data_IF_596335286164
#
_entry.id   IF_596335286164
#
_cell.length_a   1.000
_cell.length_b   1.000
_cell.length_c   1.000
_cell.angle_alpha   90.00
_cell.angle_beta   90.00
_cell.angle_gamma   90.00
#
_symmetry.space_group_name_H-M   'P 1'
#
loop_
_entity.id
_entity.type
_entity.pdbx_description
1 polymer ?
#
# COMPACT_ATOMS: atom_id res chain seq x y z
N UNK A 1 2.29 14.75 8.92
CA UNK A 1 3.04 13.96 7.91
C UNK A 1 3.11 13.96 6.69
N UNK A 2 2.35 14.04 5.43
CA UNK A 2 2.49 14.71 4.31
C UNK A 2 3.98 15.67 4.29
N UNK A 3 3.97 16.99 5.03
CA UNK A 3 4.52 17.98 4.92
C UNK A 3 5.54 17.93 5.87
N UNK A 4 6.11 16.61 6.19
CA UNK A 4 6.77 16.05 6.44
C UNK A 4 8.06 15.88 5.94
N UNK A 5 7.96 14.96 4.39
CA UNK A 5 8.18 14.33 3.81
C UNK A 5 8.23 15.11 2.46
N UNK A 6 6.97 16.21 2.15
CA UNK A 6 7.46 17.11 1.01
C UNK A 6 7.84 18.26 1.53
N UNK A 7 8.96 19.17 0.39
CA UNK A 7 8.72 20.66 0.62
C UNK A 7 7.96 21.16 -0.27
N UNK A 8 7.85 20.81 -1.15
CA UNK A 8 6.79 20.86 -2.29
C UNK A 8 6.00 19.23 -3.13
N UNK A 9 4.40 20.24 -2.44
CA UNK A 9 3.56 18.84 -3.03
C UNK A 9 3.25 18.96 -4.51
N UNK A 10 3.62 19.34 -5.48
CA UNK A 10 3.24 19.58 -6.74
C UNK A 10 3.55 18.57 -7.33
N UNK A 11 4.51 18.01 -7.41
CA UNK A 11 4.83 16.63 -7.87
C UNK A 11 3.16 15.60 -7.48
N UNK A 12 2.92 15.46 -6.06
CA UNK A 12 1.58 14.77 -5.30
C UNK A 12 0.04 14.88 -5.77
N UNK A 13 0.15 16.48 -6.78
CA UNK A 13 -1.06 16.79 -6.75
C UNK A 13 -0.62 16.52 -8.42
N UNK A 14 0.17 16.37 -9.57
CA UNK A 14 0.50 15.77 -10.31
C UNK A 14 -0.30 14.48 -10.24
N UNK A 15 0.44 14.08 -9.81
CA UNK A 15 0.71 12.38 -9.74
C UNK A 15 -0.87 11.79 -9.31
N UNK A 16 -2.35 11.84 -8.58
CA UNK A 16 -3.35 12.27 -8.54
C UNK A 16 -4.16 12.81 -9.37
N UNK A 17 -3.56 14.33 -10.07
CA UNK A 17 -4.81 14.48 -11.07
C UNK A 17 -5.05 14.12 -12.49
N UNK A 18 -3.49 13.17 -12.33
CA UNK A 18 -4.09 12.29 -13.50
C UNK A 18 -4.13 11.04 -13.55
N UNK A 19 -4.72 10.73 -12.73
CA UNK A 19 -4.90 9.31 -11.91
C UNK A 19 -3.92 8.12 -12.60
N UNK A 20 -2.45 9.13 -12.62
CA UNK A 20 -1.68 7.78 -12.88
C UNK A 20 -1.14 6.92 -11.32
N UNK A 21 -1.76 7.88 -10.40
CA UNK A 21 -1.16 7.51 -9.15
C UNK A 21 -2.43 7.42 -7.80
N UNK A 22 -2.13 6.88 -6.71
CA UNK A 22 -3.00 7.06 -5.20
C UNK A 22 -2.03 7.16 -4.49
N UNK A 23 -2.01 8.52 -4.27
CA UNK A 23 -0.38 8.54 -3.00
C UNK A 23 -1.27 8.23 -1.81
N UNK A 24 -0.44 7.12 -1.06
CA UNK A 24 -1.28 6.23 -0.10
C UNK A 24 0.13 6.21 0.94
N UNK A 25 -0.23 6.41 1.78
CA UNK A 25 0.70 6.25 3.51
C UNK A 25 -0.30 4.80 4.05
N UNK A 26 0.76 3.87 4.44
CA UNK A 26 -0.08 3.49 5.48
C UNK A 26 1.12 2.50 6.26
N UNK A 27 0.43 2.19 7.67
CA UNK A 27 1.15 2.13 8.55
C UNK A 27 0.71 1.34 9.91
N UNK A 28 0.88 0.69 10.69
CA UNK A 28 0.57 0.03 12.06
C UNK A 28 -0.23 1.24 13.20
N UNK A 29 0.56 2.54 13.18
CA UNK A 29 0.26 3.50 13.92
C UNK A 29 0.96 4.58 13.64
N UNK A 30 0.20 5.41 12.31
CA UNK A 30 0.32 6.83 11.73
C UNK A 30 -0.78 7.80 12.63
N UNK A 31 -1.26 7.32 13.44
CA UNK A 31 -2.01 8.39 14.92
C UNK A 31 -0.60 8.94 15.81
N UNK A 32 0.37 7.81 16.05
CA UNK A 32 1.08 8.04 16.84
C UNK A 32 2.43 8.75 16.25
N UNK A 33 2.38 9.40 15.49
CA UNK A 33 3.56 10.11 14.44
C UNK A 33 3.92 11.48 15.19
N UNK A 34 4.95 11.37 16.05
CA UNK A 34 5.48 12.32 16.18
C UNK A 34 6.77 12.46 15.75
N UNK A 35 6.91 14.33 15.19
CA UNK A 35 8.26 14.56 14.73
C UNK A 35 9.01 14.10 15.35
N UNK A 36 10.28 13.76 14.63
CA UNK A 36 11.48 13.60 15.56
C UNK A 36 11.79 12.35 16.25
N UNK A 37 10.64 11.39 16.51
CA UNK A 37 10.56 9.88 17.04
C UNK A 37 10.66 9.21 15.68
N UNK A 38 11.69 8.23 16.02
CA UNK A 38 11.67 6.64 14.77
C UNK A 38 10.79 6.27 14.85
N UNK A 39 9.50 6.29 13.68
CA UNK A 39 8.60 5.64 13.51
C UNK A 39 8.41 4.82 12.46
N UNK A 40 8.82 3.74 12.24
CA UNK A 40 8.75 3.06 10.29
C UNK A 40 6.64 3.47 9.77
N UNK A 41 6.64 4.25 8.93
CA UNK A 41 5.57 4.18 8.28
C UNK A 41 6.03 4.22 6.93
N UNK A 42 5.41 3.60 5.92
CA UNK A 42 5.56 3.41 4.71
C UNK A 42 4.44 3.93 3.64
N UNK A 43 4.79 4.61 2.58
CA UNK A 43 4.59 5.18 1.62
C UNK A 43 4.64 4.50 0.21
N UNK A 44 3.74 4.83 -0.59
CA UNK A 44 4.08 3.63 -2.09
C UNK A 44 3.58 5.02 -3.00
N UNK A 45 4.57 5.12 -3.69
CA UNK A 45 4.59 6.51 -4.73
C UNK A 45 5.39 5.86 -6.04
N UNK A 46 4.36 6.79 -7.38
CA UNK A 46 4.94 6.24 -8.58
C UNK A 46 5.58 7.76 -9.51
N UNK A 47 6.84 7.86 -9.49
CA UNK A 47 7.55 8.24 -10.16
C UNK A 47 7.98 9.43 -10.59
N UNK A 48 8.46 10.36 -10.98
CA UNK A 48 9.46 11.17 -11.90
C UNK A 48 10.71 11.50 -11.51
N UNK A 49 11.40 11.83 -12.27
CA UNK A 49 13.10 12.56 -11.36
C UNK A 49 12.81 14.04 -10.79
N UNK A 50 11.47 14.35 -10.77
CA UNK A 50 11.00 15.74 -10.44
C UNK A 50 10.42 15.17 -8.85
N UNK A 51 10.43 13.61 -8.29
CA UNK A 51 9.86 13.29 -6.80
C UNK A 51 11.40 13.94 -5.95
N UNK A 52 12.15 13.37 -6.40
CA UNK A 52 13.42 14.03 -5.17
C UNK A 52 13.60 15.44 -4.76
N UNK A 53 13.35 16.05 -6.05
CA UNK A 53 13.20 17.93 -6.07
C UNK A 53 12.29 18.25 -5.19
N UNK A 54 10.96 17.11 -5.00
CA UNK A 54 10.05 17.71 -3.80
C UNK A 54 10.38 17.16 -2.65
N UNK A 55 11.20 16.66 -2.16
CA UNK A 55 11.30 15.54 -1.13
C UNK A 55 12.24 17.03 -0.31
N UNK A 56 12.10 16.50 1.17
CA UNK A 56 12.88 16.70 1.92
C UNK A 56 14.08 16.84 2.22
N UNK A 57 15.26 17.91 2.35
CA UNK A 57 16.42 16.81 2.42
C UNK A 57 17.05 16.00 3.75
N UNK A 58 17.93 15.66 4.01
CA UNK A 58 18.21 14.43 4.74
C UNK A 58 17.99 13.20 4.85
N UNK A 59 17.53 12.89 3.51
CA UNK A 59 16.81 11.33 3.17
C UNK A 59 17.62 10.54 2.26
N UNK A 60 17.72 9.45 2.91
CA UNK A 60 18.65 8.20 2.11
C UNK A 60 17.80 7.14 1.28
N UNK A 61 18.55 7.56 -0.18
CA UNK A 61 17.48 6.25 -0.92
C UNK A 61 18.03 4.97 -0.91
N UNK A 62 17.49 3.86 -0.89
CA UNK A 62 17.90 2.71 -0.93
C UNK A 62 17.32 1.98 -2.22
N UNK A 63 18.46 2.11 -3.92
CA UNK A 63 18.05 1.58 -4.68
C UNK A 63 17.48 -0.02 -5.18
N UNK A 64 17.97 -0.56 -4.23
CA UNK A 64 18.00 -1.98 -3.86
C UNK A 64 16.41 -2.87 -3.34
N UNK A 65 15.91 -1.80 -2.70
CA UNK A 65 14.39 -1.83 -2.32
C UNK A 65 13.92 -0.96 -2.27
N UNK A 66 14.17 -0.27 -3.19
CA UNK A 66 13.09 1.14 -3.44
C UNK A 66 12.87 2.15 -2.57
N UNK A 67 13.37 2.61 -1.72
CA UNK A 67 13.03 2.74 -0.40
C UNK A 67 13.85 4.23 -0.15
N UNK A 68 13.48 5.02 0.00
CA UNK A 68 13.70 6.22 0.82
C UNK A 68 13.11 6.82 2.43
N UNK A 69 14.78 6.48 3.04
CA UNK A 69 14.11 6.83 4.07
C UNK A 69 14.49 8.49 5.15
N UNK A 70 13.98 8.39 6.03
CA UNK A 70 13.54 10.12 6.46
C UNK A 70 14.25 10.04 7.98
N UNK A 71 15.09 10.73 8.64
CA UNK A 71 15.36 10.72 9.61
C UNK A 71 14.29 11.03 11.15
N UNK A 72 13.01 10.92 10.38
CA UNK A 72 11.90 11.32 11.24
C UNK A 72 11.21 9.43 11.17
N UNK A 73 11.90 8.41 10.69
CA UNK A 73 11.54 7.34 10.57
C UNK A 73 10.85 6.85 9.38
N UNK A 74 10.20 7.77 8.99
CA UNK A 74 9.43 7.34 8.02
C UNK A 74 9.85 6.97 6.64
N UNK A 75 9.59 5.79 6.04
CA UNK A 75 10.72 5.32 4.80
C UNK A 75 9.35 5.34 3.74
N UNK A 76 9.52 5.66 2.39
CA UNK A 76 8.98 5.91 1.42
C UNK A 76 9.28 5.06 0.31
N UNK A 77 8.57 3.62 -0.01
CA UNK A 77 8.49 2.75 -1.27
C UNK A 77 8.29 3.48 -2.06
N UNK A 78 8.94 3.87 -3.38
CA UNK A 78 9.03 4.37 -4.77
C UNK A 78 9.47 2.95 -5.88
N UNK A 79 8.21 2.66 -6.04
CA UNK A 79 8.36 1.57 -7.57
C UNK A 79 7.86 2.75 -8.51
N UNK A 80 8.99 1.84 -9.45
CA UNK A 80 8.28 2.71 -11.11
C UNK A 80 7.47 1.58 -11.53
N UNK A 81 6.35 1.75 -11.60
CA UNK A 81 5.30 0.64 -12.16
C UNK A 81 4.05 1.62 -12.79
N UNK A 82 3.85 1.56 -14.21
CA UNK A 82 2.72 2.32 -14.48
C UNK A 82 2.20 0.97 -15.57
N UNK A 83 1.38 0.62 -14.53
CA UNK A 83 -0.11 0.09 -15.98
C UNK A 83 -1.36 0.30 -14.50
N UNK A 84 -1.08 0.49 -13.13
CA UNK A 84 -2.48 0.26 -12.32
C UNK A 84 -2.66 -1.44 -12.14
N UNK A 85 -1.90 -2.20 -12.90
CA UNK A 85 -2.06 -3.73 -11.78
C UNK A 85 -0.77 -3.70 -11.15
N UNK A 86 0.08 -3.14 -10.39
CA UNK A 86 1.20 -3.15 -9.76
C UNK A 86 1.20 -3.44 -8.55
N UNK A 87 1.91 -4.38 -7.82
CA UNK A 87 2.13 -5.00 -6.51
C UNK A 87 3.24 -4.16 -6.11
N UNK A 88 2.37 -3.69 -4.44
CA UNK A 88 3.67 -3.34 -3.82
C UNK A 88 4.69 -3.97 -2.65
N UNK A 89 5.84 -4.19 -2.82
CA UNK A 89 6.19 -4.50 -2.06
C UNK A 89 6.25 -4.08 -0.30
N UNK A 90 5.66 -4.42 0.71
CA UNK A 90 6.07 -4.05 1.74
C UNK A 90 6.37 -4.78 3.08
N UNK A 91 7.10 -4.94 4.11
CA UNK A 91 7.18 -5.20 5.22
C UNK A 91 5.98 -5.69 5.95
N UNK A 92 5.09 -6.46 5.64
CA UNK A 92 3.81 -6.64 6.10
C UNK A 92 3.86 -7.51 7.60
N UNK A 93 4.70 -7.62 8.09
CA UNK A 93 4.87 -7.92 9.55
C UNK A 93 5.03 -7.00 10.30
N UNK A 94 5.74 -5.62 10.07
CA UNK A 94 5.79 -4.52 10.40
C UNK A 94 4.75 -3.54 10.26
N UNK A 95 3.89 -3.61 9.00
CA UNK A 95 2.84 -2.61 9.03
C UNK A 95 1.63 -2.98 9.57
N UNK A 96 1.15 -4.28 10.06
CA UNK A 96 0.23 -4.26 10.12
C UNK A 96 0.49 -4.71 11.93
N UNK A 97 -0.79 -4.20 12.30
CA UNK A 97 -0.67 -4.66 14.26
C UNK A 97 -1.72 -6.07 14.20
N UNK A 98 -1.86 -6.92 14.81
CA UNK A 98 -2.64 -8.10 15.52
C UNK A 98 -3.50 -7.46 16.87
N UNK A 99 -4.40 -7.71 16.95
CA UNK A 99 -4.91 -7.67 18.16
C UNK A 99 -6.32 -8.59 18.48
N UNK A 100 -7.22 -8.37 19.81
CA UNK A 100 -7.96 -9.41 20.06
C UNK A 100 -9.15 -9.27 18.33
N UNK A 101 -9.32 -8.40 17.73
CA UNK A 101 -10.33 -8.22 17.09
C UNK A 101 -10.01 -8.66 15.61
N UNK A 102 -8.42 -9.25 15.16
CA UNK A 102 -7.66 -9.68 14.55
C UNK A 102 -6.79 -8.50 13.86
N UNK A 103 -6.40 -8.93 12.66
CA UNK A 103 -5.52 -7.63 12.07
C UNK A 103 -6.15 -6.18 12.00
N UNK A 104 -5.23 -5.12 12.18
CA UNK A 104 -5.57 -3.96 11.77
C UNK A 104 -4.53 -2.96 11.10
N UNK A 105 -4.62 -2.45 10.16
CA UNK A 105 -3.93 -1.38 9.45
C UNK A 105 -4.38 0.09 9.65
N UNK A 106 -3.50 1.16 10.01
CA UNK A 106 -4.24 2.61 9.14
C UNK A 106 -3.25 3.20 8.02
N UNK A 107 -4.28 4.31 7.79
CA UNK A 107 -3.74 4.57 6.09
C UNK A 107 -3.74 6.10 6.38
N UNK A 108 -3.37 6.98 4.70
CA UNK A 108 -4.08 8.07 4.93
C UNK A 108 -3.80 8.19 3.59
N UNK A 109 -4.57 9.43 3.01
CA UNK A 109 -4.73 9.22 1.47
C UNK A 109 -4.13 11.04 1.39
N UNK A 110 -2.99 11.08 0.69
CA UNK A 110 -2.41 12.89 0.59
C UNK A 110 -3.41 13.86 0.06
N UNK A 111 -4.52 13.85 -0.41
CA UNK A 111 -5.76 14.65 -0.91
C UNK A 111 -6.70 14.37 0.75
N UNK A 112 -7.01 13.68 1.26
CA UNK A 112 -8.13 13.15 2.42
C UNK A 112 -7.81 13.52 3.64
N UNK A 113 -6.22 13.56 3.35
CA UNK A 113 -5.61 13.84 5.06
C UNK A 113 -6.42 13.29 6.35
N UNK A 114 -7.07 12.42 5.92
CA UNK A 114 -7.90 12.13 7.07
C UNK A 114 -7.26 10.64 7.35
N UNK A 115 -7.24 10.53 8.87
CA UNK A 115 -6.69 9.17 8.87
C UNK A 115 -7.98 7.89 9.55
N UNK A 116 -7.89 6.86 8.29
CA UNK A 116 -8.62 5.87 8.15
C UNK A 116 -7.82 4.15 8.66
N UNK A 117 -8.70 3.55 9.13
CA UNK A 117 -8.00 2.10 9.86
C UNK A 117 -9.01 1.24 8.81
N UNK A 118 -8.63 0.14 8.67
CA UNK A 118 -8.74 -1.28 8.26
C UNK A 118 -8.66 -2.31 9.45
N UNK A 119 -9.98 -3.11 9.38
CA UNK A 119 -9.73 -3.94 10.26
C UNK A 119 -9.74 -5.64 9.49
N UNK A 120 -9.72 -6.75 9.85
CA UNK A 120 -9.73 -8.15 9.66
C UNK A 120 -10.70 -8.20 7.99
N UNK A 121 -11.83 -7.41 7.98
CA UNK A 121 -12.92 -7.37 7.06
C UNK A 121 -12.54 -6.49 5.71
N UNK A 122 -11.50 -5.81 5.91
CA UNK A 122 -11.10 -4.92 4.55
C UNK A 122 -9.91 -5.49 4.27
N UNK A 123 -8.99 -6.38 5.15
CA UNK A 123 -8.05 -6.73 4.54
C UNK A 123 -7.95 -8.31 3.87
N UNK A 124 -8.09 -8.57 2.78
CA UNK A 124 -8.38 -9.55 1.70
C UNK A 124 -6.82 -10.50 2.07
N UNK A 125 -6.73 -11.94 2.86
CA UNK A 125 -5.99 -12.68 2.52
C UNK A 125 -6.27 -14.11 1.74
N UNK A 126 -5.69 -15.18 2.61
CA UNK A 126 -5.65 -16.62 1.99
C UNK A 126 -7.05 -16.92 2.34
N UNK A 127 -8.12 -17.29 1.41
CA UNK A 127 -9.16 -17.47 2.05
C UNK A 127 -10.31 -17.26 2.39
N UNK A 128 -10.16 -15.60 2.09
CA UNK A 128 -10.64 -14.50 2.30
C UNK A 128 -10.17 -13.31 3.22
N UNK A 129 -11.57 -12.57 4.11
CA UNK A 129 -11.12 -11.80 5.23
C UNK A 129 -9.83 -12.30 5.85
N UNK A 130 -8.68 -11.28 6.45
CA UNK A 130 -7.37 -11.61 7.37
C UNK A 130 -7.54 -11.71 8.62
N UNK A 131 -7.41 -12.40 9.34
CA UNK A 131 -7.88 -12.74 10.86
C UNK A 131 -6.55 -12.21 11.72
N UNK A 132 -5.69 -13.14 11.03
CA UNK A 132 -4.18 -13.16 11.69
C UNK A 132 -3.45 -12.90 10.24
N UNK A 133 -1.78 -12.81 10.96
CA UNK A 133 -0.94 -12.24 10.05
C UNK A 133 -0.69 -13.47 9.10
N UNK A 134 -0.70 -14.92 9.51
CA UNK A 134 -0.18 -15.75 8.57
C UNK A 134 -1.08 -15.73 6.95
N UNK A 135 -2.70 -15.18 7.11
CA UNK A 135 -3.26 -15.22 5.81
C UNK A 135 -2.92 -14.40 5.15
N UNK A 136 -1.72 -13.60 5.85
CA UNK A 136 -1.03 -12.36 4.71
C UNK A 136 0.22 -12.61 4.37
N UNK A 137 0.78 -13.51 5.17
CA UNK A 137 2.03 -14.01 5.37
C UNK A 137 3.05 -13.85 3.50
N UNK A 138 1.91 -14.55 2.59
CA UNK A 138 2.36 -13.99 0.71
C UNK A 138 2.47 -13.00 0.26
N UNK A 139 1.63 -12.08 0.60
CA UNK A 139 0.37 -10.94 0.38
C UNK A 139 -1.01 -10.84 0.69
N UNK A 140 -1.55 -9.99 0.65
CA UNK A 140 -2.68 -9.65 0.53
C UNK A 140 -3.61 -8.03 0.01
N UNK A 141 -4.85 -7.98 -0.50
CA UNK A 141 -5.48 -7.07 -0.87
C UNK A 141 -5.63 -6.35 0.39
N UNK A 142 -6.08 -4.84 0.16
CA UNK A 142 -6.63 -3.97 1.05
C UNK A 142 -7.86 -3.33 0.15
N UNK A 143 -8.76 -3.34 0.78
CA UNK A 143 -10.27 -2.64 0.46
C UNK A 143 -10.49 -1.45 0.99
N UNK A 144 -9.91 -0.21 0.10
CA UNK A 144 -9.90 0.71 0.63
C UNK A 144 -11.16 1.76 -0.16
N UNK A 145 -11.40 3.10 0.72
CA UNK A 145 -12.18 3.82 0.15
C UNK A 145 -12.21 5.35 -0.32
N UNK A 146 -11.59 5.70 -1.32
CA UNK A 146 -10.84 6.86 -1.73
C UNK A 146 -12.73 7.53 -2.73
N UNK A 147 -12.43 9.31 -1.64
CA UNK A 147 -13.96 9.69 -3.00
C UNK A 147 -14.85 8.90 -2.56
N UNK A 148 -15.36 8.19 -1.82
CA UNK A 148 -16.65 7.62 -2.52
C UNK A 148 -16.57 5.97 -3.31
N UNK A 149 -15.27 6.14 -3.57
CA UNK A 149 -15.34 5.21 -4.47
C UNK A 149 -14.73 3.73 -3.80
N UNK A 150 -15.07 2.52 -3.93
CA UNK A 150 -14.45 1.55 -3.25
C UNK A 150 -13.18 1.56 -4.65
N UNK A 151 -11.69 0.89 -3.77
CA UNK A 151 -10.71 0.90 -4.57
C UNK A 151 -9.51 -0.54 -3.96
N UNK A 152 -8.44 -1.44 -4.64
CA UNK A 152 -7.85 -2.33 -3.71
C UNK A 152 -6.37 -1.83 -4.30
N UNK A 153 -6.08 -1.93 -3.21
CA UNK A 153 -4.00 -2.29 -3.34
C UNK A 153 -3.74 -3.86 -2.93
N UNK A 154 -3.02 -4.03 -4.26
CA UNK A 154 -2.46 -5.37 -3.86
C UNK A 154 -0.97 -4.95 -3.09
N UNK A 155 -0.48 -5.84 -2.14
CA UNK A 155 0.51 -5.71 -1.15
C UNK A 155 1.45 -7.15 -1.38
N UNK A 156 2.35 -7.19 -1.59
CA UNK A 156 3.25 -8.51 -1.76
C UNK A 156 4.62 -8.01 -0.20
N UNK A 157 4.80 -9.10 -0.02
CA UNK A 157 6.15 -9.31 0.90
C UNK A 157 7.19 -8.76 0.43
N UNK A 158 8.31 -7.87 0.70
CA UNK A 158 9.68 -7.61 0.38
C UNK A 158 10.45 -8.87 0.15
N UNK A 159 10.23 -9.63 1.10
CA UNK A 159 11.19 -11.06 0.36
C UNK A 159 10.07 -11.89 -0.11
N UNK A 160 9.76 -12.17 -1.21
CA UNK A 160 8.84 -13.29 -1.69
C UNK A 160 9.21 -14.26 -1.64
N UNK A 161 8.83 -15.16 -1.03
CA UNK A 161 9.31 -17.05 -0.44
C UNK A 161 7.85 -17.78 -1.40
N UNK A 162 6.58 -17.33 -1.89
CA UNK A 162 5.89 -17.95 -2.60
C UNK A 162 5.01 -16.84 -3.17
N UNK A 163 4.23 -17.35 -4.19
CA UNK A 163 2.90 -16.52 -5.36
C UNK A 163 2.35 -17.50 -5.06
N UNK A 164 0.80 -16.05 -4.19
CA UNK A 164 -0.22 -16.46 -4.67
C UNK A 164 -0.89 -16.00 -5.78
N UNK A 165 -2.29 -16.26 -5.54
CA UNK A 165 -3.28 -16.41 -6.82
C UNK A 165 -4.34 -15.65 -6.93
N UNK A 166 -5.17 -15.22 -7.24
CA UNK A 166 -6.83 -14.85 -6.91
C UNK A 166 -7.64 -16.04 -7.26
N UNK A 167 -8.59 -16.47 -6.42
CA UNK A 167 -9.18 -17.32 -5.41
C UNK A 167 -10.91 -16.88 -5.88
N UNK A 168 -11.02 -16.12 -5.40
CA UNK A 168 -12.70 -15.27 -5.73
C UNK A 168 -12.55 -13.62 -5.97
N UNK A 169 -13.20 -13.05 -7.19
CA UNK A 169 -13.90 -11.81 -7.00
C UNK A 169 -15.37 -11.89 -6.36
N UNK A 170 -15.49 -10.33 -6.08
CA UNK A 170 -16.92 -10.03 -5.15
C UNK A 170 -17.63 -9.44 -6.42
N UNK A 171 -18.96 -9.42 -6.42
CA UNK A 171 -20.01 -8.68 -7.30
C UNK A 171 -19.15 -7.33 -7.81
N UNK A 172 -18.60 -6.65 -7.28
CA UNK A 172 -18.35 -5.54 -7.77
C UNK A 172 -16.44 -5.44 -8.47
N UNK A 173 -15.99 -6.98 -8.77
CA UNK A 173 -14.61 -7.05 -9.63
C UNK A 173 -13.69 -7.43 -8.88
N UNK A 174 -13.93 -6.95 -7.40
CA UNK A 174 -12.39 -6.92 -6.15
C UNK A 174 -12.13 -8.01 -5.72
N UNK A 175 -11.22 -8.42 -5.67
CA UNK A 175 -10.65 -9.89 -4.60
C UNK A 175 -11.23 -10.05 -3.71
N UNK A 176 -11.88 -10.93 -3.49
CA UNK A 176 -12.69 -11.75 -2.36
C UNK A 176 -11.89 -12.08 -1.42
N UNK A 177 -10.85 -13.44 -2.14
CA UNK A 177 -10.09 -14.36 -1.51
C UNK A 177 -8.92 -14.46 -2.51
N UNK A 178 -7.41 -15.05 -1.82
CA UNK A 178 -6.51 -15.39 -2.33
C UNK A 178 -6.34 -16.73 -1.90
N UNK A 179 -5.02 -17.83 -2.85
CA UNK A 179 -5.36 -18.83 -2.63
C UNK A 179 -3.53 -19.04 -2.73
N UNK A 180 -2.87 -20.26 -2.66
CA UNK A 180 -1.89 -21.23 -2.73
C UNK A 180 -1.47 -21.93 -3.55
N UNK A 181 -3.19 -22.46 -3.94
CA UNK A 181 -2.39 -23.27 -5.32
C UNK A 181 -3.10 -22.37 -6.78
N UNK A 182 -2.09 -22.66 -7.36
CA UNK A 182 -3.16 -21.82 -9.11
C UNK A 182 -4.62 -22.53 -9.10
N UNK A 183 -5.78 -21.95 -8.95
CA UNK A 183 -6.77 -22.58 -9.23
C UNK A 183 -7.20 -22.88 -11.13
N UNK A 184 -8.58 -23.46 -11.56
CA UNK A 184 -8.31 -23.27 -12.74
C UNK A 184 -8.93 -22.86 -13.81
N UNK A 185 -8.98 -21.05 -12.95
CA UNK A 185 -8.84 -20.36 -13.62
C UNK A 185 -7.69 -20.02 -14.05
N UNK A 186 -7.22 -19.80 -15.17
CA UNK A 186 -6.24 -19.69 -16.47
C UNK A 186 -6.39 -18.04 -16.23
N UNK A 187 -5.67 -17.18 -16.63
CA UNK A 187 -5.64 -16.16 -16.82
C UNK A 187 -6.76 -15.71 -17.48
N UNK A 188 -7.54 -14.63 -17.39
CA UNK A 188 -7.64 -13.66 -18.03
C UNK A 188 -6.31 -12.41 -18.16
N UNK A 189 -6.17 -13.67 -19.28
CA UNK A 189 -5.32 -12.87 -20.35
C UNK A 189 -6.69 -11.69 -20.71
N UNK A 190 -7.04 -10.58 -20.05
CA UNK A 190 -7.72 -9.82 -20.33
C UNK A 190 -7.15 -8.43 -19.26
N UNK A 191 -6.66 -7.07 -19.44
CA UNK A 191 -6.68 -6.19 -18.89
C UNK A 191 -7.80 -5.86 -17.75
N UNK A 192 -7.52 -5.85 -16.34
CA UNK A 192 -8.67 -5.58 -15.55
C UNK A 192 -8.40 -4.56 -15.78
N UNK A 193 -9.33 -3.61 -16.32
CA UNK A 193 -9.89 -2.02 -16.63
C UNK A 193 -10.49 -1.74 -15.08
N UNK A 194 -9.39 -1.17 -14.38
CA UNK A 194 -10.53 -0.46 -13.19
C UNK A 194 -10.27 1.08 -13.40
N UNK A 195 -10.91 1.90 -14.08
CA UNK A 195 -11.28 3.12 -14.70
C UNK A 195 -10.47 4.11 -13.43
#
# INVERSE_FOLDING_TARGET
MWDYLFIDKTWLNIAEKYDRCLPLLIGRNLSAFQPHKIQRHYCALIHEDKLFACLRDGWVYNKSRYEISFPCGIIINIREVITGQEEVGLPLDEIFSQGRSGLHLEYCFYRDRTLKSLTSQDIIGLNGPAHRKKAIKHGCSLKLLYKGQSRQCILEPVNMTKKIWVDKWDGKGMISSWTKTPGKYRAREQGVILV
#
